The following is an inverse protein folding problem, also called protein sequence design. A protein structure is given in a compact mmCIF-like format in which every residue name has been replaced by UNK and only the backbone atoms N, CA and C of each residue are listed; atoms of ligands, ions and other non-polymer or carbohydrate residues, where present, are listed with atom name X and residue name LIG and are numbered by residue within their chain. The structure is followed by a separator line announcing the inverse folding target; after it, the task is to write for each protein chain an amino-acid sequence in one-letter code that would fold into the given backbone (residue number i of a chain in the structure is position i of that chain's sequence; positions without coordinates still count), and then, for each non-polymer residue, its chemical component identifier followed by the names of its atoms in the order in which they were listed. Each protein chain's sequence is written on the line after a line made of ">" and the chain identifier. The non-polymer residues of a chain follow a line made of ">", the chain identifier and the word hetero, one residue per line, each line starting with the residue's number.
data_IF_845269394437
#
_entry.id   IF_845269394437
#
_cell.length_a   1.000
_cell.length_b   1.000
_cell.length_c   1.000
_cell.angle_alpha   90.00
_cell.angle_beta   90.00
_cell.angle_gamma   90.00
#
_symmetry.space_group_name_H-M   'P 1'
#
loop_
_entity.id
_entity.type
_entity.pdbx_description
1 polymer ?
#
# COMPACT_ATOMS: atom_id res chain seq x y z
N UNK A 1 13.41 -6.84 -18.60
CA UNK A 1 11.90 -7.13 -17.95
C UNK A 1 12.70 -7.83 -16.75
N UNK A 2 13.52 -6.73 -15.51
CA UNK A 2 13.76 -6.58 -14.36
C UNK A 2 12.77 -7.05 -13.58
N UNK A 3 12.14 -8.28 -13.49
CA UNK A 3 11.40 -8.34 -11.77
C UNK A 3 12.33 -7.96 -10.35
N UNK A 4 12.01 -7.27 -9.42
CA UNK A 4 12.87 -6.92 -8.07
C UNK A 4 11.99 -7.98 -7.36
N UNK A 5 12.67 -9.11 -6.97
CA UNK A 5 12.33 -10.02 -5.73
C UNK A 5 12.12 -9.66 -4.54
N UNK A 6 10.84 -9.26 -4.16
CA UNK A 6 10.44 -9.06 -2.77
C UNK A 6 10.66 -9.58 -1.63
N UNK A 7 12.19 -10.30 -1.39
CA UNK A 7 12.49 -10.91 -0.02
C UNK A 7 12.06 -10.66 0.96
N UNK A 8 11.79 -9.21 1.70
CA UNK A 8 11.81 -8.95 2.86
C UNK A 8 10.44 -8.21 3.06
N UNK A 9 10.01 -8.63 4.07
CA UNK A 9 8.51 -7.90 4.88
C UNK A 9 8.69 -6.32 4.72
N UNK A 10 9.42 -6.12 5.29
CA UNK A 10 9.97 -4.84 5.30
C UNK A 10 9.54 -3.94 4.03
N UNK A 11 10.18 -4.12 3.02
CA UNK A 11 10.17 -4.06 1.78
C UNK A 11 8.87 -4.17 1.20
N UNK A 12 7.89 -5.15 1.10
CA UNK A 12 7.09 -5.63 1.10
C UNK A 12 5.68 -4.88 1.48
N UNK A 13 5.84 -4.10 3.17
CA UNK A 13 4.63 -3.30 3.57
C UNK A 13 5.17 -1.79 2.99
N UNK A 14 6.19 -1.36 2.40
CA UNK A 14 6.84 -0.19 2.10
C UNK A 14 5.88 -0.54 0.69
N UNK A 15 6.27 -1.44 -0.24
CA UNK A 15 5.79 -1.44 -1.29
C UNK A 15 4.06 -1.05 -1.58
N UNK A 16 3.43 -1.93 -0.66
CA UNK A 16 2.35 -1.57 -0.39
C UNK A 16 1.14 -0.23 -0.14
N UNK A 17 2.38 -0.23 1.08
CA UNK A 17 2.07 2.14 1.51
C UNK A 17 1.88 2.75 0.30
N UNK A 18 3.43 2.48 -0.70
CA UNK A 18 3.76 3.50 -2.09
C UNK A 18 2.61 3.02 -2.95
N UNK A 19 2.03 1.84 -3.35
CA UNK A 19 0.81 1.50 -4.21
C UNK A 19 -0.51 2.15 -3.76
N UNK A 20 -0.60 2.16 -2.91
CA UNK A 20 -1.93 2.95 -2.27
C UNK A 20 -1.61 4.93 -2.34
N UNK A 21 -0.64 4.95 -2.24
CA UNK A 21 -0.39 6.59 -2.06
C UNK A 21 -0.21 6.87 -3.35
N UNK A 22 0.16 5.90 -4.29
CA UNK A 22 0.62 6.51 -5.44
C UNK A 22 -0.49 7.49 -6.45
N UNK A 23 -2.08 7.15 -5.96
CA UNK A 23 -2.86 8.52 -6.53
C UNK A 23 -2.51 9.98 -6.14
N UNK A 24 -2.69 10.12 -4.62
CA UNK A 24 -2.37 11.53 -4.03
C UNK A 24 -0.81 11.68 -4.50
N UNK A 25 0.15 10.76 -4.74
CA UNK A 25 1.52 11.08 -4.96
C UNK A 25 1.91 11.76 -6.41
N UNK A 26 1.12 10.85 -6.93
CA UNK A 26 1.23 11.87 -8.59
C UNK A 26 -0.24 12.70 -9.32
N UNK A 27 -0.19 13.61 -8.35
CA UNK A 27 -1.62 14.21 -8.13
C UNK A 27 -2.74 13.78 -9.02
N UNK A 28 -3.06 12.67 -9.13
CA UNK A 28 -4.37 12.37 -9.29
C UNK A 28 -5.39 12.65 -8.69
N UNK A 29 -5.57 12.59 -7.09
CA UNK A 29 -6.45 13.17 -6.07
C UNK A 29 -5.83 13.76 -5.23
N UNK A 30 -6.01 14.36 -3.98
CA UNK A 30 -5.43 14.87 -2.82
C UNK A 30 -5.60 13.82 -1.51
N UNK A 31 -6.59 12.75 -1.45
CA UNK A 31 -6.88 11.74 -1.00
C UNK A 31 -6.52 10.81 -1.58
N UNK A 32 -5.59 9.51 -1.48
CA UNK A 32 -5.40 8.46 -1.94
C UNK A 32 -6.69 7.65 -1.77
N UNK A 33 -6.80 7.84 -0.64
CA UNK A 33 -8.90 7.14 0.34
C UNK A 33 -10.03 7.32 -0.92
N UNK A 34 -9.54 8.24 -1.54
CA UNK A 34 -10.61 8.54 -2.39
C UNK A 34 -10.45 7.94 -4.22
N UNK A 35 -9.41 6.89 -3.79
CA UNK A 35 -9.26 6.11 -5.36
C UNK A 35 -9.44 4.87 -4.89
N UNK A 36 -10.67 4.56 -5.78
CA UNK A 36 -11.69 3.26 -5.72
C UNK A 36 -11.08 2.05 -6.71
N UNK A 37 -9.75 2.33 -6.83
CA UNK A 37 -9.03 1.53 -7.56
C UNK A 37 -7.75 0.93 -6.96
N UNK A 38 -8.28 0.57 -6.02
CA UNK A 38 -7.32 0.69 -5.51
C UNK A 38 -7.48 -0.92 -3.88
N UNK A 39 -7.31 -1.68 -4.10
CA UNK A 39 -7.26 -3.14 -3.09
C UNK A 39 -7.71 -1.86 -0.87
N UNK A 40 -6.85 -1.10 -1.12
CA UNK A 40 -7.06 -0.21 0.42
C UNK A 40 -8.60 -0.51 0.72
N UNK A 41 -9.36 -0.35 0.03
CA UNK A 41 -11.07 0.05 0.44
C UNK A 41 -10.90 -1.85 0.95
N UNK A 42 -10.94 -2.99 0.10
CA UNK A 42 -10.75 -3.99 0.47
C UNK A 42 -10.37 -4.56 1.76
N UNK A 43 -8.99 -4.22 1.85
CA UNK A 43 -8.30 -4.69 3.50
C UNK A 43 -8.91 -3.99 4.27
N UNK A 44 -9.52 -2.81 4.51
CA UNK A 44 -9.82 -1.87 5.69
C UNK A 44 -11.78 -2.32 5.69
N UNK A 45 -12.37 -3.06 4.43
CA UNK A 45 -13.58 -3.14 4.58
C UNK A 45 -14.23 -4.82 5.23
N UNK A 46 -15.86 -5.23 5.71
CA UNK A 46 -15.69 -6.34 5.95
C UNK A 46 -16.41 -6.89 5.13
N UNK A 47 -16.37 -6.45 3.89
CA UNK A 47 -16.69 -7.29 2.50
C UNK A 47 -15.97 -8.63 2.20
N UNK A 48 -17.02 -9.81 1.80
CA UNK A 48 -16.12 -10.69 1.24
C UNK A 48 -14.44 -10.32 -0.06
N UNK A 49 -13.77 -10.52 -0.12
CA UNK A 49 -13.02 -9.96 -0.79
C UNK A 49 -12.10 -11.65 -1.83
N UNK A 50 -11.49 -11.66 -2.36
CA UNK A 50 -10.48 -12.50 -2.70
C UNK A 50 -9.11 -12.33 -2.68
N UNK A 51 -8.47 -11.28 -1.65
CA UNK A 51 -7.47 -11.31 -1.33
C UNK A 51 -7.08 -11.77 -0.22
N UNK A 52 -5.72 -11.55 0.31
CA UNK A 52 -5.44 -12.56 1.25
C UNK A 52 -5.30 -11.80 2.86
N UNK A 53 -6.28 -10.80 2.76
CA UNK A 53 -6.57 -9.98 3.94
C UNK A 53 -6.00 -10.22 5.50
N UNK A 54 -6.68 -11.08 6.28
CA UNK A 54 -5.65 -11.48 7.08
C UNK A 54 -4.15 -11.53 7.18
N UNK A 55 -3.60 -11.93 5.86
CA UNK A 55 -1.85 -12.27 5.78
C UNK A 55 -1.91 -10.76 5.98
N UNK A 56 -2.12 -10.01 4.92
CA UNK A 56 -1.54 -8.50 4.77
C UNK A 56 -1.88 -7.83 5.79
N UNK A 57 -2.90 -7.71 6.96
CA UNK A 57 -2.95 -6.76 7.93
C UNK A 57 -2.48 -7.46 9.41
N UNK A 58 -1.67 -8.66 9.23
CA UNK A 58 -0.61 -9.43 9.79
C UNK A 58 0.35 -8.77 9.97
N UNK A 59 0.34 -8.36 8.45
CA UNK A 59 2.17 -7.39 8.50
C UNK A 59 2.07 -6.27 8.96
N UNK A 60 1.14 -5.76 8.66
CA UNK A 60 0.86 -4.47 10.05
C UNK A 60 0.26 -4.36 11.31
N UNK A 61 0.06 -5.96 11.80
CA UNK A 61 -0.09 -6.04 13.13
C UNK A 61 -1.26 -5.98 13.51
N UNK A 62 -2.48 -4.70 12.77
CA UNK A 62 -3.41 -4.88 12.53
C UNK A 62 -4.21 -3.85 11.90
N UNK A 63 -5.47 -4.23 11.36
CA UNK A 63 -6.09 -3.46 10.79
C UNK A 63 -6.22 -1.69 11.12
N UNK A 64 -6.28 -1.23 12.16
CA UNK A 64 -5.92 -0.27 12.73
C UNK A 64 -4.32 0.38 12.78
N UNK A 65 -3.47 -0.21 12.74
CA UNK A 65 -1.95 -0.19 12.09
C UNK A 65 -1.54 0.02 10.96
N UNK A 66 -2.50 -0.73 9.98
CA UNK A 66 -2.22 -0.63 8.79
C UNK A 66 -2.98 0.70 8.36
N UNK A 67 -4.20 1.07 8.70
CA UNK A 67 -4.57 2.25 8.48
C UNK A 67 -3.81 3.82 8.96
N UNK A 68 -3.22 3.58 10.02
CA UNK A 68 -2.69 4.20 10.87
C UNK A 68 -1.11 4.47 9.80
N UNK A 69 -0.51 3.65 9.68
CA UNK A 69 1.07 3.67 8.99
C UNK A 69 0.51 4.03 7.52
N UNK A 70 -0.10 3.69 7.13
CA UNK A 70 -0.45 4.67 5.11
C UNK A 70 -0.80 5.81 5.42
N UNK A 71 -1.29 5.95 7.16
CA UNK A 71 -1.42 7.86 6.91
C UNK A 71 0.20 8.73 7.02
N UNK A 72 0.68 7.80 8.03
CA UNK A 72 2.15 8.39 9.16
C UNK A 72 3.31 7.82 8.18
N UNK A 73 3.47 7.39 7.40
CA UNK A 73 4.41 6.54 6.54
C UNK A 73 4.56 7.41 4.97
N UNK A 74 5.62 7.85 4.83
CA UNK A 74 6.15 8.35 3.79
C UNK A 74 6.68 7.09 2.75
N UNK A 75 6.43 6.59 1.84
CA UNK A 75 6.95 5.33 1.32
C UNK A 75 8.42 5.92 0.83
N UNK A 76 9.91 4.90 0.51
CA UNK A 76 10.93 5.65 0.61
C UNK A 76 11.30 6.40 -0.90
N UNK A 77 11.82 7.30 -0.57
CA UNK A 77 12.23 8.20 -2.14
C UNK A 77 12.52 7.82 -3.31
N UNK A 78 13.15 6.88 -2.97
CA UNK A 78 14.25 6.00 -4.22
C UNK A 78 13.52 4.68 -5.09
N UNK A 79 11.73 4.88 -4.77
CA UNK A 79 11.34 3.36 -5.45
C UNK A 79 10.81 4.04 -6.67
N UNK A 80 10.99 5.52 -7.02
CA UNK A 80 10.88 6.07 -8.61
C UNK A 80 11.87 6.00 -9.58
N UNK A 81 13.18 6.12 -8.67
CA UNK A 81 14.09 6.51 -9.65
C UNK A 81 14.49 5.14 -10.28
N UNK A 82 13.95 4.33 -10.38
CA UNK A 82 14.15 3.26 -11.32
C UNK A 82 13.21 2.87 -12.73
N UNK A 83 11.95 4.08 -12.96
CA UNK A 83 11.45 4.64 -13.80
C UNK A 83 12.45 5.69 -14.96
N UNK A 84 13.65 5.82 -15.16
CA UNK A 84 13.77 6.87 -15.97
C UNK A 84 15.05 6.52 -16.52
#
# INVERSE_FOLDING_TARGET
>A
MNCVPVTNEKYLMQLIVYIHQNPQKHKFLEDFREWNYSSYHDLIGNNPTRLQRDKVLSLFGSKEDFIRIHQEIQPLAGLDEEES
#
